data_IF_220408420392
#
_entry.id   IF_220408420392
#
_cell.length_a   1.000
_cell.length_b   1.000
_cell.length_c   1.000
_cell.angle_alpha   90.00
_cell.angle_beta   90.00
_cell.angle_gamma   90.00
#
_symmetry.space_group_name_H-M   'P 1'
#
loop_
_entity.id
_entity.type
_entity.pdbx_description
1 polymer ?
#
# COMPACT_ATOMS: atom_id res chain seq x y z
N UNK A 1 25.93 22.46 -13.07
CA UNK A 1 26.55 21.28 -12.15
C UNK A 1 24.78 21.23 -12.16
N UNK A 2 24.49 20.14 -12.38
CA UNK A 2 23.28 19.70 -12.42
C UNK A 2 23.11 18.74 -11.41
N UNK A 3 22.46 19.34 -10.02
CA UNK A 3 22.35 18.53 -8.79
C UNK A 3 21.45 16.99 -9.24
N UNK A 4 22.02 15.94 -9.58
CA UNK A 4 21.38 14.80 -9.15
C UNK A 4 21.12 14.40 -7.96
N UNK A 5 19.90 14.95 -7.40
CA UNK A 5 18.95 14.41 -5.83
C UNK A 5 18.48 13.12 -6.48
N UNK A 6 18.83 11.60 -6.08
CA UNK A 6 18.64 10.55 -6.40
C UNK A 6 16.92 10.72 -6.20
N UNK A 7 15.91 10.85 -7.07
CA UNK A 7 14.70 10.84 -7.04
C UNK A 7 14.29 9.61 -6.12
N UNK A 8 13.63 9.96 -5.19
CA UNK A 8 12.93 8.47 -4.25
C UNK A 8 11.94 7.58 -5.50
N UNK A 9 11.98 6.57 -5.73
CA UNK A 9 10.93 6.06 -6.33
C UNK A 9 9.51 6.05 -6.07
N UNK A 10 8.52 6.00 -6.38
CA UNK A 10 7.33 6.47 -6.51
C UNK A 10 6.65 4.95 -5.58
N UNK A 11 5.92 5.56 -4.93
CA UNK A 11 4.93 3.45 -4.57
C UNK A 11 4.89 2.79 -5.53
N UNK A 12 4.17 3.18 -6.30
CA UNK A 12 3.71 2.09 -7.53
C UNK A 12 4.86 1.49 -7.90
N UNK A 13 6.10 2.40 -8.19
CA UNK A 13 7.62 1.76 -8.52
C UNK A 13 8.03 0.42 -7.44
N UNK A 14 8.01 0.77 -6.26
CA UNK A 14 8.14 0.17 -5.19
C UNK A 14 7.65 -1.17 -5.15
N UNK A 15 6.03 -0.68 -5.48
CA UNK A 15 5.15 -2.06 -5.17
C UNK A 15 5.59 -2.75 -6.77
N UNK A 16 5.72 -2.22 -7.43
CA UNK A 16 5.80 -3.51 -9.01
C UNK A 16 7.15 -3.79 -9.04
N UNK A 17 8.08 -3.38 -8.22
CA UNK A 17 9.85 -4.27 -8.07
C UNK A 17 9.40 -5.16 -7.26
N UNK A 18 8.92 -4.72 -5.84
CA UNK A 18 8.73 -5.99 -5.21
C UNK A 18 8.29 -7.16 -5.19
N UNK A 19 7.03 -6.85 -6.15
CA UNK A 19 6.03 -8.01 -6.14
C UNK A 19 5.47 -8.47 -7.75
N UNK A 20 6.39 -7.46 -8.40
CA UNK A 20 6.23 -7.76 -9.79
C UNK A 20 4.35 -7.30 -11.03
N UNK A 21 3.89 -7.17 -9.69
CA UNK A 21 1.90 -7.00 -10.09
C UNK A 21 2.34 -5.01 -9.87
N UNK A 22 1.64 -4.25 -11.12
CA UNK A 22 1.07 -2.62 -11.07
C UNK A 22 0.37 -2.77 -10.72
N UNK A 23 -0.09 -1.68 -9.57
CA UNK A 23 -0.98 -1.63 -8.97
C UNK A 23 -1.98 -0.87 -9.60
N UNK A 24 -1.70 -0.06 -10.99
CA UNK A 24 -2.99 0.24 -12.22
C UNK A 24 -3.75 -0.97 -12.59
N UNK A 25 -3.41 -2.24 -12.54
CA UNK A 25 -4.31 -2.89 -12.51
C UNK A 25 -5.55 -3.23 -12.08
N UNK A 26 -5.58 -2.33 -11.16
CA UNK A 26 -6.80 -2.51 -10.05
C UNK A 26 -8.02 -1.55 -11.07
N UNK A 27 -8.77 -2.37 -10.82
CA UNK A 27 -10.29 -1.97 -11.91
C UNK A 27 -11.31 -0.99 -10.82
N UNK A 28 -10.89 -0.98 -10.10
CA UNK A 28 -11.64 -0.19 -8.95
C UNK A 28 -13.08 -0.70 -8.63
N UNK A 29 -13.26 -1.99 -8.74
CA UNK A 29 -14.85 -2.94 -8.14
C UNK A 29 -15.36 -2.65 -7.13
N UNK A 30 -14.78 -1.89 -6.15
CA UNK A 30 -15.41 -1.97 -4.77
C UNK A 30 -15.43 -3.14 -4.25
N UNK A 31 -15.13 -4.27 -4.40
CA UNK A 31 -14.68 -5.76 -4.19
C UNK A 31 -14.01 -6.12 -2.59
N UNK A 32 -12.58 -5.13 -2.45
CA UNK A 32 -11.88 -5.18 -1.66
C UNK A 32 -12.27 -3.71 -0.73
N UNK A 33 -13.34 -3.36 -0.99
CA UNK A 33 -13.93 -1.83 0.28
C UNK A 33 -14.29 -2.32 1.17
N UNK A 34 -14.58 -3.66 1.62
CA UNK A 34 -14.82 -3.86 3.35
C UNK A 34 -14.24 -3.66 4.42
N UNK A 35 -15.17 -3.33 5.14
CA UNK A 35 -14.25 -3.05 6.78
C UNK A 35 -13.76 -4.35 7.19
N UNK A 36 -12.42 -4.32 7.39
CA UNK A 36 -11.73 -5.50 8.29
C UNK A 36 -11.09 -5.81 9.62
N UNK A 37 -11.23 -4.08 10.00
CA UNK A 37 -10.80 -3.95 11.14
C UNK A 37 -11.15 -2.55 11.45
N UNK A 38 -11.56 -2.46 12.91
CA UNK A 38 -12.22 -1.04 13.41
C UNK A 38 -11.47 0.12 13.25
N UNK A 39 -9.86 -0.02 13.33
CA UNK A 39 -9.36 0.98 13.63
C UNK A 39 -8.75 1.55 12.19
N UNK A 40 -8.88 1.03 11.13
CA UNK A 40 -9.01 1.27 9.66
C UNK A 40 -9.59 2.37 9.21
N UNK A 41 -8.53 3.36 8.67
CA UNK A 41 -9.04 4.61 8.42
C UNK A 41 -8.91 5.15 7.10
N UNK A 42 -8.51 3.41 6.38
CA UNK A 42 -8.73 3.36 4.34
C UNK A 42 -9.01 2.18 4.26
N UNK A 43 -10.40 2.25 3.73
CA UNK A 43 -10.25 0.98 2.87
C UNK A 43 -9.45 0.59 1.54
N UNK A 44 -8.89 -1.01 1.59
CA UNK A 44 -7.95 -1.43 0.91
C UNK A 44 -8.07 -0.78 -1.15
N UNK A 45 -9.59 -0.74 -1.03
CA UNK A 45 -9.43 -0.09 -2.57
C UNK A 45 -8.82 1.66 -2.74
N UNK A 46 -9.07 2.37 -1.87
CA UNK A 46 -8.56 3.59 -1.60
C UNK A 46 -7.39 3.64 -1.01
N UNK A 47 -6.77 2.38 -0.13
CA UNK A 47 -5.48 2.44 -0.35
C UNK A 47 -4.37 2.15 -1.72
N UNK A 48 -5.13 1.42 -2.13
CA UNK A 48 -4.22 0.91 -3.94
C UNK A 48 -4.58 2.54 -4.71
N UNK A 49 -5.37 3.55 -4.81
CA UNK A 49 -5.77 4.77 -5.43
C UNK A 49 -4.82 5.21 -5.42
N UNK A 50 -4.32 5.63 -3.48
CA UNK A 50 -3.40 6.51 -3.55
C UNK A 50 -1.94 6.16 -3.57
N UNK A 51 -1.81 4.62 -3.87
CA UNK A 51 -0.35 3.84 -4.37
C UNK A 51 -0.24 4.69 -5.49
N UNK A 52 -1.48 4.41 -6.33
CA UNK A 52 -1.02 4.61 -7.75
C UNK A 52 -0.91 5.80 -7.73
N UNK A 53 -1.11 6.75 -7.29
CA UNK A 53 -1.32 8.35 -7.47
C UNK A 53 0.06 8.92 -6.66
N UNK A 54 0.61 7.80 -6.16
CA UNK A 54 1.93 7.75 -5.40
C UNK A 54 1.60 9.05 -4.20
N UNK A 55 0.56 9.10 -3.57
CA UNK A 55 0.63 9.24 -2.06
C UNK A 55 0.92 8.95 -0.84
N UNK A 56 1.78 9.56 -0.33
CA UNK A 56 2.48 8.62 0.66
C UNK A 56 1.77 9.31 2.41
N UNK A 57 0.32 9.64 2.13
CA UNK A 57 -0.49 9.38 3.12
C UNK A 57 -0.38 8.14 3.86
N UNK A 58 -0.28 6.96 2.78
CA UNK A 58 -0.96 5.60 2.76
C UNK A 58 0.52 5.10 4.14
N UNK A 59 1.24 5.37 3.77
CA UNK A 59 2.89 4.74 4.52
C UNK A 59 2.88 5.14 6.26
N UNK A 60 1.53 6.03 6.41
CA UNK A 60 1.03 6.28 7.84
C UNK A 60 -0.06 5.84 8.02
N UNK A 61 -0.52 5.09 6.95
CA UNK A 61 -2.22 4.36 7.16
C UNK A 61 -2.19 3.69 8.20
N UNK A 62 -3.37 3.77 9.39
CA UNK A 62 -3.54 2.34 10.43
C UNK A 62 -3.81 1.39 9.69
N UNK A 63 -4.44 1.65 8.35
CA UNK A 63 -5.10 0.14 7.30
C UNK A 63 -3.79 -0.39 7.16
N UNK A 64 -2.70 0.35 6.86
CA UNK A 64 -1.41 -0.25 6.42
C UNK A 64 -0.79 -1.25 7.41
N UNK A 65 -0.93 -0.57 8.72
CA UNK A 65 -0.38 -1.14 10.24
C UNK A 65 -1.01 -2.07 10.65
N UNK A 66 -2.37 -2.57 10.16
CA UNK A 66 -3.39 -3.63 10.57
C UNK A 66 -3.01 -5.44 10.11
N UNK A 67 -2.17 -6.07 11.56
CA UNK A 67 -2.05 -7.67 11.42
C UNK A 67 -3.76 -8.15 10.79
N UNK A 68 -4.77 -8.01 11.20
CA UNK A 68 -5.95 -8.09 10.60
C UNK A 68 -6.29 -7.94 9.31
N UNK A 69 -6.39 -6.72 8.89
CA UNK A 69 -5.99 -6.42 7.13
C UNK A 69 -5.10 -7.35 6.42
N UNK A 70 -4.01 -7.04 6.82
CA UNK A 70 -3.08 -7.64 6.43
C UNK A 70 -3.59 -9.18 6.24
N UNK A 71 -3.53 -10.18 7.26
CA UNK A 71 -4.31 -11.47 6.88
C UNK A 71 -5.22 -11.46 6.14
N UNK A 72 -6.52 -10.87 6.04
CA UNK A 72 -7.32 -10.91 5.18
C UNK A 72 -7.26 -10.41 4.24
N UNK A 73 -6.36 -9.60 3.54
CA UNK A 73 -6.15 -9.13 2.00
C UNK A 73 -5.85 -10.19 1.30
N UNK A 74 -5.30 -11.22 1.23
CA UNK A 74 -4.97 -12.36 0.40
C UNK A 74 -5.56 -12.75 -0.56
N UNK A 75 -7.29 -12.47 -0.60
CA UNK A 75 -8.54 -13.00 -0.97
C UNK A 75 -9.20 -11.98 -1.33
N UNK A 76 -8.98 -10.87 -1.33
CA UNK A 76 -10.05 -10.08 -1.58
C UNK A 76 -9.80 -8.83 -3.15
N UNK A 77 -8.93 -9.29 -3.81
CA UNK A 77 -8.73 -8.97 -5.00
C UNK A 77 -9.13 -9.69 -6.36
N UNK A 78 -10.56 -9.22 -6.89
CA UNK A 78 -11.07 -9.56 -8.05
C UNK A 78 -10.03 -10.17 -9.04
N UNK A 79 -9.21 -8.60 -9.14
CA UNK A 79 -8.49 -9.28 -10.36
C UNK A 79 -7.38 -9.25 -10.29
N UNK A 80 -6.88 -9.92 -9.24
CA UNK A 80 -6.06 -10.82 -9.41
C UNK A 80 -4.43 -9.87 -8.41
N UNK A 81 -4.76 -8.77 -7.76
CA UNK A 81 -3.43 -8.15 -7.14
C UNK A 81 -3.62 -8.71 -5.90
N UNK A 82 -2.16 -9.15 -5.70
CA UNK A 82 -1.62 -9.73 -4.28
C UNK A 82 -1.73 -8.53 -3.32
N UNK A 83 -2.83 -8.45 -2.59
CA UNK A 83 -2.89 -6.84 -1.94
C UNK A 83 -1.94 -7.32 -0.32
N UNK A 84 -1.76 -8.42 0.07
CA UNK A 84 -0.85 -8.59 0.83
C UNK A 84 0.46 -8.64 0.43
N UNK A 85 0.75 -8.99 -0.76
CA UNK A 85 2.15 -8.22 -0.85
C UNK A 85 2.79 -6.98 -1.15
N UNK A 86 1.14 -6.20 -1.46
CA UNK A 86 1.02 -4.86 -1.95
C UNK A 86 1.66 -3.63 -0.24
N UNK A 87 0.76 -4.57 0.64
CA UNK A 87 0.94 -4.12 2.06
C UNK A 87 2.37 -4.64 2.56
N UNK A 88 2.58 -5.27 2.61
CA UNK A 88 4.09 -5.76 2.84
C UNK A 88 4.92 -4.79 2.30
N UNK A 89 5.41 -4.55 0.68
CA UNK A 89 5.83 -3.71 0.24
C UNK A 89 5.72 -2.26 1.07
N UNK A 90 4.56 -1.73 1.16
CA UNK A 90 4.57 -0.59 1.72
C UNK A 90 4.63 -0.74 2.73
N UNK A 91 4.52 -1.13 3.64
CA UNK A 91 5.55 -1.56 5.15
C UNK A 91 6.80 -1.19 5.55
N UNK A 92 7.59 -2.27 4.41
CA UNK A 92 9.02 -2.15 4.22
C UNK A 92 9.41 -0.77 3.60
N UNK A 93 8.39 -0.45 2.77
CA UNK A 93 9.50 1.06 2.11
C UNK A 93 9.07 2.41 3.26
N UNK A 94 7.91 2.09 3.94
CA UNK A 94 7.27 2.80 5.16
C UNK A 94 8.59 3.26 6.48
N UNK A 95 9.30 1.60 6.67
CA UNK A 95 10.11 1.78 7.21
C UNK A 95 11.52 1.98 7.15
N UNK A 96 12.03 1.86 5.63
CA UNK A 96 12.88 2.20 4.88
C UNK A 96 12.47 3.92 5.37
N UNK A 97 11.91 4.61 4.56
CA UNK A 97 11.83 5.93 5.41
C UNK A 97 11.57 6.24 6.91
N UNK A 98 11.67 5.83 7.55
CA UNK A 98 11.23 5.61 8.67
C UNK A 98 9.73 6.49 9.36
N UNK A 99 8.78 6.20 9.01
CA UNK A 99 7.95 6.37 9.13
C UNK A 99 6.49 5.16 10.06
N UNK A 100 7.73 4.44 10.59
CA UNK A 100 6.98 3.31 11.51
C UNK A 100 6.60 3.53 12.93
N UNK A 101 6.55 4.96 13.17
CA UNK A 101 6.35 5.20 14.63
C UNK A 101 5.00 5.41 15.14
N UNK A 102 4.53 4.14 15.07
CA UNK A 102 3.16 3.79 15.60
C UNK A 102 3.63 3.02 16.72
N UNK A 103 4.35 2.82 17.17
CA UNK A 103 5.29 2.15 18.42
C UNK A 103 4.91 3.54 19.38
N UNK A 104 3.80 3.33 20.59
CA UNK A 104 3.71 3.47 21.56
C UNK A 104 2.86 2.98 22.78
#
# INVERSE_FOLDING_TARGET
MTNLSPRLPSLRQIVLAATGQDVRQCRQCAYCETRLDDEQDLTLQTLVQLVALNDDEVLTSRTLWSDKVLEQARHLCASRLDLEAVLLALRAEAQRRGLDGHTS
#
